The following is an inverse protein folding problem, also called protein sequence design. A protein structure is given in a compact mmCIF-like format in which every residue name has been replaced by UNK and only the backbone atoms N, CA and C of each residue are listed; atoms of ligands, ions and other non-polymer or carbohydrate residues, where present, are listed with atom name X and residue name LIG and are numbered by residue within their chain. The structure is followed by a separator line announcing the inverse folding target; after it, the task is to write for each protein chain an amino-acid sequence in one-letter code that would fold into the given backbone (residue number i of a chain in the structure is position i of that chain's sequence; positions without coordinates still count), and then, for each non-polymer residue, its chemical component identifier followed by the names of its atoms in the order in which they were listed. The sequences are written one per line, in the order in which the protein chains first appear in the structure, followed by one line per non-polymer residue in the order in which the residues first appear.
data_IF_399113421776
#
_entry.id   IF_399113421776
#
_cell.length_a   1.000
_cell.length_b   1.000
_cell.length_c   1.000
_cell.angle_alpha   90.00
_cell.angle_beta   90.00
_cell.angle_gamma   90.00
#
_symmetry.space_group_name_H-M   'P 1'
#
loop_
_entity.id
_entity.type
_entity.pdbx_description
1 polymer ?
#
# COMPACT_ATOMS: atom_id res chain seq x y z
N UNK A 1 29.41 -8.12 -13.99
CA UNK A 1 29.79 -6.61 -13.66
C UNK A 1 28.25 -5.91 -14.40
N UNK A 2 27.87 -5.58 -13.21
CA UNK A 2 26.69 -4.85 -13.29
C UNK A 2 27.13 -3.32 -13.69
N UNK A 3 27.25 -2.54 -14.52
CA UNK A 3 27.25 -1.31 -14.86
C UNK A 3 27.29 -0.25 -14.11
N UNK A 4 28.50 0.65 -13.34
CA UNK A 4 27.42 1.38 -12.05
C UNK A 4 27.01 2.86 -13.18
N UNK A 5 26.64 2.79 -14.23
CA UNK A 5 26.01 4.00 -14.77
C UNK A 5 24.92 4.43 -14.38
N UNK A 6 24.60 5.60 -13.68
CA UNK A 6 23.06 6.09 -12.95
C UNK A 6 22.36 5.82 -14.73
N UNK A 7 20.97 5.35 -14.22
CA UNK A 7 20.00 5.59 -15.46
C UNK A 7 19.99 6.88 -15.77
N UNK A 8 19.61 7.13 -17.57
CA UNK A 8 18.94 8.34 -17.81
C UNK A 8 17.53 8.66 -17.94
N UNK A 9 17.49 10.18 -17.86
CA UNK A 9 15.89 10.19 -17.86
C UNK A 9 15.10 9.60 -18.57
N UNK A 10 15.47 9.57 -19.66
CA UNK A 10 14.63 8.61 -20.72
C UNK A 10 14.87 6.73 -20.83
N UNK A 11 15.58 6.27 -20.32
CA UNK A 11 15.26 4.91 -19.30
C UNK A 11 14.24 4.91 -18.14
N UNK A 12 14.51 5.60 -17.37
CA UNK A 12 13.67 5.96 -16.34
C UNK A 12 12.04 6.01 -16.61
N UNK A 13 11.72 6.90 -17.76
CA UNK A 13 10.80 7.26 -18.19
C UNK A 13 10.06 6.19 -18.84
N UNK A 14 10.94 5.11 -19.98
CA UNK A 14 10.86 4.10 -20.69
C UNK A 14 10.25 3.01 -19.54
N UNK A 15 10.99 2.60 -18.54
CA UNK A 15 10.78 1.82 -17.35
C UNK A 15 9.00 1.83 -16.61
N UNK A 16 8.89 3.35 -16.69
CA UNK A 16 7.53 3.40 -15.93
C UNK A 16 6.88 3.37 -16.73
N UNK A 17 6.73 3.75 -18.22
CA UNK A 17 6.02 3.46 -19.35
C UNK A 17 5.35 2.11 -19.44
N UNK A 18 6.66 0.94 -19.35
CA UNK A 18 6.59 -0.30 -19.52
C UNK A 18 6.01 -0.61 -17.94
N UNK A 19 5.80 0.13 -16.83
CA UNK A 19 5.40 -0.62 -15.58
C UNK A 19 3.63 -1.04 -15.51
N UNK A 20 3.18 -1.21 -14.92
CA UNK A 20 1.72 -1.93 -14.21
C UNK A 20 1.50 0.24 -13.89
N UNK A 21 2.15 1.24 -13.21
CA UNK A 21 2.23 1.87 -12.42
C UNK A 21 1.49 3.20 -13.65
N UNK A 22 1.78 2.71 -14.85
CA UNK A 22 2.00 3.84 -15.99
C UNK A 22 0.69 3.75 -16.91
N UNK A 23 -0.22 1.72 -16.77
CA UNK A 23 -0.80 0.98 -17.24
C UNK A 23 -2.29 1.92 -16.99
N UNK A 24 -3.22 2.86 -17.89
CA UNK A 24 -4.38 3.44 -17.82
C UNK A 24 -5.20 2.47 -17.88
N UNK A 25 -5.20 1.20 -18.66
CA UNK A 25 -5.96 -0.25 -18.51
C UNK A 25 -6.06 -1.26 -18.00
N UNK A 26 -5.27 -0.96 -16.67
CA UNK A 26 -5.24 -1.91 -15.78
C UNK A 26 -6.12 -1.99 -14.90
N UNK A 27 -6.63 -3.40 -14.49
CA UNK A 27 -7.66 -3.33 -13.75
C UNK A 27 -7.61 -2.44 -12.11
N UNK A 28 -6.33 -2.41 -11.95
CA UNK A 28 -6.29 -1.20 -10.80
C UNK A 28 -6.70 0.17 -11.04
N UNK A 29 -6.57 0.80 -12.34
CA UNK A 29 -7.23 2.18 -12.97
C UNK A 29 -8.99 1.82 -13.39
N UNK A 30 -9.47 1.17 -14.13
CA UNK A 30 -10.27 0.82 -14.56
C UNK A 30 -11.56 -0.19 -13.97
N UNK A 31 -11.19 -0.29 -12.71
CA UNK A 31 -12.48 -1.04 -11.95
C UNK A 31 -13.27 -0.18 -11.54
N UNK A 32 -13.39 1.31 -11.11
CA UNK A 32 -14.86 1.94 -11.08
C UNK A 32 -15.10 2.79 -12.65
N UNK A 33 -15.11 2.17 -13.48
CA UNK A 33 -14.88 3.13 -14.93
C UNK A 33 -16.56 3.50 -15.02
N UNK A 34 -17.38 2.21 -14.56
CA UNK A 34 -19.19 2.36 -14.65
C UNK A 34 -19.82 3.54 -13.19
N UNK A 35 -18.64 4.04 -12.22
CA UNK A 35 -18.91 4.29 -10.99
C UNK A 35 -18.47 5.77 -11.28
N UNK A 36 -17.93 6.10 -12.58
CA UNK A 36 -17.00 7.44 -12.59
C UNK A 36 -16.01 8.22 -11.85
N UNK A 37 -15.94 7.55 -10.82
CA UNK A 37 -14.63 8.00 -9.78
C UNK A 37 -14.42 6.80 -8.66
N UNK A 38 -13.31 7.23 -8.51
CA UNK A 38 -12.78 6.04 -7.21
C UNK A 38 -13.30 6.22 -5.68
N UNK A 39 -13.69 5.57 -5.58
CA UNK A 39 -14.60 6.14 -4.09
C UNK A 39 -13.36 6.34 -3.00
N UNK A 40 -13.80 7.33 -1.61
CA UNK A 40 -13.04 7.59 -1.44
C UNK A 40 -11.26 6.33 -0.56
N UNK A 41 -12.40 5.43 0.11
CA UNK A 41 -11.40 4.22 0.70
C UNK A 41 -10.61 3.60 -0.08
N UNK A 42 -10.81 3.69 -1.79
CA UNK A 42 -9.56 2.76 -2.55
C UNK A 42 -9.34 3.82 -3.27
N UNK A 43 -9.35 5.34 -2.95
CA UNK A 43 -8.37 6.46 -4.05
C UNK A 43 -6.69 6.53 -3.40
N UNK A 44 -6.72 6.44 -2.08
CA UNK A 44 -5.07 6.29 -1.84
C UNK A 44 -4.30 4.96 -2.49
N UNK A 45 -4.79 4.02 -3.32
CA UNK A 45 -3.70 3.55 -3.99
C UNK A 45 -4.26 3.19 -5.28
N UNK A 46 -5.38 3.70 -6.10
CA UNK A 46 -6.22 3.32 -7.31
C UNK A 46 -6.01 4.47 -8.08
N UNK A 47 -5.57 5.45 -7.39
CA UNK A 47 -6.03 7.13 -8.36
C UNK A 47 -4.10 7.66 -7.95
N UNK A 48 -3.37 8.30 -8.59
CA UNK A 48 -2.53 9.35 -8.34
C UNK A 48 -2.77 10.75 -7.59
N UNK A 49 -3.87 11.59 -7.75
CA UNK A 49 -4.40 12.35 -7.28
C UNK A 49 -4.96 12.28 -5.86
N UNK A 50 -6.10 10.29 -5.81
CA UNK A 50 -6.46 10.03 -4.66
C UNK A 50 -4.54 9.99 -3.18
N UNK A 51 -3.82 9.34 -4.16
CA UNK A 51 -3.06 9.30 -3.06
C UNK A 51 -2.04 10.22 -2.85
N UNK A 52 -1.72 11.76 -3.41
CA UNK A 52 -1.42 13.05 -3.21
C UNK A 52 -2.31 14.17 -2.35
N UNK A 53 -3.76 13.62 -2.27
CA UNK A 53 -4.36 13.83 -1.42
C UNK A 53 -4.63 13.31 0.07
N UNK A 54 -4.67 12.03 -0.20
CA UNK A 54 -4.01 11.08 1.37
C UNK A 54 -2.80 11.39 1.93
N UNK A 55 -1.78 12.08 1.27
CA UNK A 55 -0.30 12.42 1.93
C UNK A 55 -0.29 13.83 2.05
N UNK A 56 -1.46 14.96 1.93
CA UNK A 56 -1.72 16.08 2.00
C UNK A 56 -1.04 17.16 1.14
N UNK A 57 -0.69 16.96 -0.23
CA UNK A 57 -0.08 17.12 -1.00
C UNK A 57 -0.91 18.29 -1.80
N UNK A 58 -1.96 18.43 -1.53
CA UNK A 58 -3.34 19.34 -2.38
C UNK A 58 -3.64 20.11 -1.36
N UNK A 59 -2.70 20.07 -0.04
CA UNK A 59 -3.23 20.85 0.82
C UNK A 59 -4.29 20.53 1.64
N UNK A 60 -4.61 19.42 2.03
CA UNK A 60 -5.67 19.26 2.76
C UNK A 60 -4.90 18.17 4.03
N UNK A 61 -5.62 17.81 4.78
CA UNK A 61 -4.96 16.93 6.14
C UNK A 61 -4.43 15.81 5.80
N UNK A 62 -2.88 15.29 5.91
CA UNK A 62 -2.40 14.19 5.66
C UNK A 62 -3.39 13.00 6.51
N UNK A 63 -3.42 11.75 5.76
CA UNK A 63 -3.80 10.30 6.32
C UNK A 63 -5.20 10.10 6.31
N UNK A 64 -5.79 10.92 5.33
CA UNK A 64 -7.40 10.66 4.82
C UNK A 64 -7.17 11.64 3.54
N UNK A 65 -8.03 10.64 2.33
CA UNK A 65 -8.64 10.71 1.25
C UNK A 65 -9.94 11.54 1.60
N UNK A 66 -9.98 13.03 0.97
CA UNK A 66 -11.43 13.84 1.58
C UNK A 66 -12.76 13.73 0.15
N UNK A 67 -12.58 13.20 -0.41
CA UNK A 67 -13.07 12.74 -1.67
C UNK A 67 -12.64 12.35 -2.83
N UNK A 68 -13.46 11.68 -3.50
CA UNK A 68 -13.60 10.69 -4.38
C UNK A 68 -12.70 11.22 -5.67
N UNK A 69 -11.78 10.11 -5.94
CA UNK A 69 -10.75 10.41 -7.11
C UNK A 69 -10.98 10.10 -8.65
N UNK A 70 -10.42 10.89 -9.63
CA UNK A 70 -10.46 9.85 -10.93
C UNK A 70 -10.27 9.06 -11.01
N UNK A 71 -10.70 8.42 -12.08
CA UNK A 71 -10.59 7.11 -12.63
C UNK A 71 -9.54 7.27 -13.63
N UNK A 72 -8.86 6.00 -13.71
CA UNK A 72 -7.76 6.04 -15.07
C UNK A 72 -6.53 6.94 -15.15
N UNK A 73 -6.70 7.31 -13.44
CA UNK A 73 -5.11 8.43 -13.08
C UNK A 73 -4.34 7.79 -12.24
N UNK A 74 -3.47 7.07 -13.24
CA UNK A 74 -2.09 6.93 -12.78
C UNK A 74 -1.57 6.86 -11.69
N UNK A 75 -0.64 6.07 -11.59
CA UNK A 75 0.49 7.19 -10.82
C UNK A 75 2.02 7.50 -11.59
N UNK A 76 1.56 9.19 -11.51
CA UNK A 76 2.67 9.34 -12.12
C UNK A 76 4.05 9.87 -11.58
N UNK A 77 4.48 10.75 -12.30
CA UNK A 77 5.89 10.96 -11.96
C UNK A 77 5.70 11.84 -10.61
N UNK A 78 4.89 12.73 -10.85
CA UNK A 78 4.45 13.72 -9.25
C UNK A 78 3.74 12.63 -8.53
N UNK A 79 3.48 11.71 -8.82
CA UNK A 79 2.74 11.16 -6.93
C UNK A 79 4.02 10.22 -6.46
N UNK A 80 5.26 9.97 -6.98
CA UNK A 80 6.21 9.53 -6.33
C UNK A 80 7.46 10.67 -6.28
N UNK A 81 7.42 11.50 -6.79
CA UNK A 81 8.56 12.82 -6.81
C UNK A 81 7.94 13.90 -6.44
N UNK A 82 7.09 14.11 -6.54
CA UNK A 82 5.86 14.91 -6.00
C UNK A 82 7.15 15.67 -4.20
N UNK A 83 7.08 16.90 -3.72
CA UNK A 83 7.91 17.06 -2.51
C UNK A 83 7.36 16.52 -0.96
N UNK A 84 6.13 16.31 -1.15
CA UNK A 84 5.73 15.68 -0.04
C UNK A 84 5.94 13.98 0.10
N UNK A 85 5.83 13.41 -1.52
CA UNK A 85 5.97 12.01 -1.28
C UNK A 85 7.25 12.28 -0.94
N UNK A 86 8.36 12.91 -1.92
CA UNK A 86 9.97 12.62 -1.50
C UNK A 86 10.15 12.59 0.18
N UNK A 87 9.38 13.41 0.94
CA UNK A 87 9.54 13.95 1.92
C UNK A 87 9.20 12.57 3.31
N UNK A 88 8.85 11.77 2.43
CA UNK A 88 7.94 10.49 3.47
C UNK A 88 8.96 9.56 3.86
N UNK A 89 9.18 9.27 5.62
CA UNK A 89 9.86 8.95 5.69
C UNK A 89 9.23 7.67 6.72
N UNK A 90 8.34 7.73 6.66
CA UNK A 90 7.10 6.86 7.59
C UNK A 90 5.94 6.23 6.99
N UNK A 91 5.32 5.07 7.29
CA UNK A 91 4.23 4.84 6.98
C UNK A 91 3.42 3.96 8.32
N UNK A 92 2.39 4.09 7.74
CA UNK A 92 1.29 3.72 9.41
C UNK A 92 0.40 2.63 8.61
N UNK A 93 0.70 1.48 8.66
CA UNK A 93 0.23 0.13 8.50
C UNK A 93 -1.59 0.00 9.09
N UNK A 94 -2.39 -1.11 8.45
CA UNK A 94 -3.87 -0.74 8.29
C UNK A 94 -4.13 -1.61 10.13
N UNK A 95 -2.55 -1.96 10.54
CA UNK A 95 -2.84 -2.77 11.99
C UNK A 95 -2.62 -1.32 12.97
N UNK A 96 -2.23 0.14 12.73
CA UNK A 96 -1.92 1.21 13.65
C UNK A 96 -0.24 0.75 13.67
N UNK A 97 0.70 0.05 13.30
CA UNK A 97 1.49 -0.22 13.92
C UNK A 97 2.51 0.45 12.74
N UNK A 98 3.59 1.56 13.31
CA UNK A 98 3.86 2.71 12.32
C UNK A 98 5.65 2.13 11.87
N UNK A 99 6.04 2.36 10.24
CA UNK A 99 7.29 2.06 10.18
C UNK A 99 8.00 3.76 10.11
N UNK A 100 8.99 3.57 10.77
CA UNK A 100 9.90 5.03 10.56
C UNK A 100 11.27 5.03 9.92
N UNK A 101 12.48 5.86 9.86
CA UNK A 101 13.00 6.02 8.88
C UNK A 101 13.12 4.80 7.79
N UNK A 102 11.86 5.62 7.06
CA UNK A 102 12.23 4.78 5.90
C UNK A 102 12.75 5.95 4.65
N UNK A 103 13.83 5.20 3.86
CA UNK A 103 14.15 6.29 2.67
C UNK A 103 13.00 6.37 1.62
N UNK A 104 13.37 6.27 0.33
CA UNK A 104 12.19 6.67 -0.65
C UNK A 104 11.11 5.67 -0.82
N UNK A 105 11.09 4.43 0.52
CA UNK A 105 10.62 3.03 -0.18
C UNK A 105 9.30 3.28 0.58
N UNK A 106 9.24 4.42 1.69
CA UNK A 106 7.91 5.23 1.95
C UNK A 106 6.74 5.39 1.35
N UNK A 107 7.18 5.87 0.27
CA UNK A 107 6.02 6.32 -0.47
C UNK A 107 5.52 5.30 -1.46
N UNK A 108 6.13 4.19 -1.71
CA UNK A 108 5.60 2.99 -2.53
C UNK A 108 4.80 1.93 -1.13
N UNK A 109 5.04 2.04 0.06
CA UNK A 109 4.37 1.38 1.44
C UNK A 109 2.99 1.98 1.45
N UNK A 110 2.88 2.94 0.93
CA UNK A 110 1.38 3.70 1.14
C UNK A 110 0.69 3.06 0.61
N UNK A 111 0.46 2.54 -0.46
CA UNK A 111 0.09 1.87 -1.19
C UNK A 111 0.03 0.42 -1.21
N UNK A 112 1.40 -0.35 -1.47
CA UNK A 112 1.87 -1.66 -1.04
C UNK A 112 1.72 -2.44 0.27
N UNK A 113 1.25 -1.73 1.31
CA UNK A 113 0.92 -1.91 2.92
C UNK A 113 -0.08 -2.89 3.47
N UNK A 114 -1.03 -3.00 2.13
CA UNK A 114 -2.20 -3.99 2.46
C UNK A 114 -3.35 -2.66 3.16
N UNK A 115 -4.55 -3.21 3.07
CA UNK A 115 -5.84 -2.62 3.54
C UNK A 115 -6.47 -3.21 4.76
N UNK A 116 -6.12 -4.72 5.50
CA UNK A 116 -6.79 -5.08 6.40
C UNK A 116 -5.37 -5.53 7.43
N UNK A 117 -5.50 -5.89 8.52
CA UNK A 117 -4.19 -6.55 9.20
C UNK A 117 -4.90 -7.53 10.16
N UNK A 118 -3.98 -7.97 11.63
CA UNK A 118 -4.56 -8.91 12.07
C UNK A 118 -5.43 -8.35 13.47
N UNK A 119 -5.78 -7.51 13.53
CA UNK A 119 -6.91 -6.72 14.33
C UNK A 119 -7.95 -6.51 13.48
N UNK A 120 -7.88 -6.85 12.17
CA UNK A 120 -9.60 -6.56 11.49
C UNK A 120 -9.71 -8.29 11.61
N UNK A 121 -9.25 -9.21 11.83
CA UNK A 121 -9.53 -10.72 12.25
C UNK A 121 -9.92 -10.96 13.97
N UNK A 122 -9.13 -10.20 14.40
CA UNK A 122 -9.01 -10.44 15.82
C UNK A 122 -10.69 -9.58 16.48
N UNK A 123 -10.84 -8.60 15.54
CA UNK A 123 -12.22 -7.62 15.45
C UNK A 123 -13.88 -8.51 15.02
N UNK A 124 -13.18 -9.17 14.20
CA UNK A 124 -14.53 -10.23 13.21
C UNK A 124 -14.42 -11.84 13.71
N UNK A 125 -13.63 -12.09 14.57
CA UNK A 125 -13.45 -13.08 15.75
C UNK A 125 -13.44 -12.92 17.13
N UNK A 126 -14.06 -11.28 17.41
CA UNK A 126 -14.10 -11.20 18.99
C UNK A 126 -15.31 -11.82 19.76
N UNK A 127 -15.29 -12.33 20.59
CA UNK A 127 -16.30 -12.97 21.56
C UNK A 127 -16.82 -14.75 21.27
N UNK A 128 -15.65 -14.96 19.87
CA UNK A 128 -16.13 -16.15 19.47
C UNK A 128 -15.21 -17.12 20.53
N UNK A 129 -15.93 -18.17 20.25
CA UNK A 129 -14.79 -19.61 21.02
C UNK A 129 -13.83 -20.15 20.13
N UNK A 130 -12.17 -20.15 20.19
CA UNK A 130 -11.29 -21.21 18.90
C UNK A 130 -11.90 -21.76 18.06
N UNK A 131 -12.98 -22.51 18.33
CA UNK A 131 -13.06 -23.71 17.35
C UNK A 131 -14.79 -23.20 17.10
N UNK A 132 -15.58 -22.48 17.11
CA UNK A 132 -16.63 -21.87 17.11
C UNK A 132 -17.11 -21.90 15.20
N UNK A 133 -17.93 -22.67 14.75
CA UNK A 133 -18.83 -22.31 13.50
C UNK A 133 -18.90 -21.20 13.48
N UNK A 134 -18.79 -20.43 12.57
CA UNK A 134 -19.46 -18.44 12.20
C UNK A 134 -19.68 -18.68 11.02
N UNK A 135 -20.69 -18.82 10.57
CA UNK A 135 -21.16 -18.68 9.11
C UNK A 135 -21.02 -17.53 8.66
N UNK A 136 -20.99 -16.63 9.48
CA UNK A 136 -21.70 -15.02 8.86
C UNK A 136 -19.92 -14.21 8.70
N UNK A 137 -18.97 -15.07 9.15
CA UNK A 137 -17.71 -14.89 9.18
C UNK A 137 -17.51 -14.32 7.54
N UNK A 138 -17.08 -13.35 6.96
CA UNK A 138 -16.24 -12.84 5.75
C UNK A 138 -15.35 -12.99 5.50
N UNK A 139 -15.11 -13.41 4.38
CA UNK A 139 -12.98 -13.49 3.97
C UNK A 139 -12.70 -11.68 4.13
N UNK A 140 -11.68 -11.66 5.39
CA UNK A 140 -10.70 -10.38 4.97
C UNK A 140 -9.49 -10.77 4.49
N UNK A 141 -9.66 -9.66 3.34
CA UNK A 141 -8.64 -9.36 2.02
C UNK A 141 -7.59 -8.63 2.48
N UNK A 142 -6.71 -8.73 2.87
CA UNK A 142 -5.31 -7.84 2.59
C UNK A 142 -5.29 -7.62 1.95
N UNK A 143 -5.60 -7.59 0.43
CA UNK A 143 -5.46 -7.07 -0.60
C UNK A 143 -3.95 -7.54 -1.49
N UNK A 144 -4.18 -7.19 -2.40
CA UNK A 144 -2.58 -7.81 -3.90
C UNK A 144 -1.79 -7.00 -3.43
N UNK A 145 -0.98 -7.45 -3.46
CA UNK A 145 0.71 -6.75 -3.58
C UNK A 145 1.25 -5.79 -2.21
N UNK A 146 0.44 -6.17 -1.48
CA UNK A 146 0.81 -6.12 0.23
C UNK A 146 2.03 -6.28 0.44
N UNK A 147 3.04 -5.75 -0.61
CA UNK A 147 4.85 -6.33 0.12
C UNK A 147 5.57 -5.47 0.95
N UNK A 148 5.23 -4.59 1.54
CA UNK A 148 5.25 -3.84 2.74
C UNK A 148 5.52 -4.30 4.12
N UNK A 149 3.71 -5.27 4.14
CA UNK A 149 3.20 -6.16 4.83
C UNK A 149 4.35 -7.24 4.83
N UNK A 150 4.30 -7.76 4.10
CA UNK A 150 5.36 -8.92 3.95
C UNK A 150 6.63 -8.75 4.58
N UNK A 151 7.65 -7.52 4.15
CA UNK A 151 8.67 -7.37 3.90
C UNK A 151 8.61 -6.97 6.10
N UNK A 152 7.72 -6.29 7.25
CA UNK A 152 7.65 -5.78 7.92
C UNK A 152 7.40 -7.10 8.86
N UNK A 153 6.66 -7.90 8.16
CA UNK A 153 6.14 -9.59 8.64
C UNK A 153 5.06 -8.89 10.46
N UNK A 154 5.62 -9.48 11.34
CA UNK A 154 5.18 -9.36 12.66
C UNK A 154 4.83 -7.82 13.05
N UNK A 155 6.22 -7.19 12.78
CA UNK A 155 6.11 -5.42 13.01
C UNK A 155 4.72 -4.90 12.49
N UNK A 156 4.43 -4.93 10.72
CA UNK A 156 3.09 -4.89 10.56
C UNK A 156 1.73 -4.92 10.75
N UNK A 157 1.85 -6.88 11.62
CA UNK A 157 0.40 -7.21 12.28
C UNK A 157 -0.38 -7.59 10.41
N UNK A 158 0.48 -7.85 9.38
CA UNK A 158 -0.40 -8.07 8.39
C UNK A 158 -1.27 -9.30 8.12
N UNK A 159 -0.82 -10.22 9.11
CA UNK A 159 -1.41 -11.59 8.82
C UNK A 159 -1.59 -11.95 10.22
N UNK A 160 -2.78 -13.03 10.32
CA UNK A 160 -3.33 -13.43 11.53
C UNK A 160 -2.38 -14.25 12.73
N UNK A 161 -1.87 -13.75 13.67
CA UNK A 161 -1.05 -14.53 14.17
C UNK A 161 -1.25 -15.33 15.45
N UNK A 162 -1.11 -16.81 15.65
CA UNK A 162 -1.82 -17.04 16.46
C UNK A 162 -0.53 -17.23 17.84
N UNK A 163 -1.89 -17.11 18.83
CA UNK A 163 -1.54 -17.16 20.38
C UNK A 163 -0.18 -18.60 20.36
N UNK A 164 0.88 -17.72 21.49
CA UNK A 164 2.17 -18.75 21.73
C UNK A 164 2.83 -18.96 20.62
N UNK A 165 2.80 -18.16 19.53
CA UNK A 165 3.83 -18.31 18.67
C UNK A 165 4.46 -16.69 18.63
N UNK A 166 6.02 -17.04 18.33
CA UNK A 166 6.52 -16.17 17.66
C UNK A 166 6.49 -15.84 16.07
N UNK A 167 7.01 -14.75 15.96
CA UNK A 167 6.84 -14.26 14.27
C UNK A 167 8.12 -13.50 13.79
N UNK A 168 8.45 -13.15 12.77
CA UNK A 168 9.86 -12.74 12.39
C UNK A 168 9.29 -11.02 12.83
N UNK A 169 9.82 -10.39 12.61
CA UNK A 169 9.24 -8.55 12.69
C UNK A 169 9.54 -8.33 11.79
N UNK A 170 10.86 -8.72 10.91
CA UNK A 170 11.01 -7.93 9.55
C UNK A 170 11.95 -8.61 8.44
N UNK A 171 11.61 -8.95 7.51
CA UNK A 171 11.89 -10.49 6.26
C UNK A 171 12.61 -9.43 5.27
N UNK A 172 13.66 -9.91 5.32
CA UNK A 172 14.99 -9.34 4.37
C UNK A 172 15.27 -10.48 3.54
N UNK A 173 15.36 -10.17 2.18
CA UNK A 173 15.71 -11.33 1.19
C UNK A 173 17.99 -11.00 1.84
N UNK A 174 18.22 -12.50 1.89
CA UNK A 174 19.67 -12.46 2.20
C UNK A 174 20.26 -12.10 0.90
N UNK A 175 21.37 -11.53 0.87
CA UNK A 175 22.26 -11.39 -0.01
C UNK A 175 23.50 -12.10 -0.53
N UNK A 176 23.13 -13.10 0.45
CA UNK A 176 24.26 -14.57 0.47
C UNK A 176 23.35 -15.42 0.15
N UNK A 177 22.71 -15.62 -1.74
CA UNK A 177 22.42 -16.71 -1.81
C UNK A 177 23.16 -17.57 -2.93
#
# INVERSE_FOLDING_TARGET
AIGSGQATVDEIVDAWAASPHARVEAEAFVHWDEDGAVPIPCARCHSGPGFRDFIGADGTPAGIVDHPAPIRAVVDCATCHGGVAAALTSVTFPSGAVAEDLDGSARCMVCHQGRAASTDVEAAVAGLAPDAVAADLGFLNIHYRAAAASLFGAAAKGAYEYPGQTYEGRLVHSTEA
#
